data_IF_929843496431
#
_entry.id   IF_929843496431
#
_cell.length_a   1.000
_cell.length_b   1.000
_cell.length_c   1.000
_cell.angle_alpha   90.00
_cell.angle_beta   90.00
_cell.angle_gamma   90.00
#
_symmetry.space_group_name_H-M   'P 1'
#
loop_
_entity.id
_entity.type
_entity.pdbx_description
1 polymer ?
#
# COMPACT_ATOMS: atom_id res chain seq x y z
N UNK A 1 -41.69 -33.27 -33.00
CA UNK A 1 -41.09 -31.79 -32.22
C UNK A 1 -41.56 -30.77 -31.80
N UNK A 2 -43.26 -31.33 -32.41
CA UNK A 2 -44.08 -29.83 -31.60
C UNK A 2 -44.78 -30.28 -31.06
N UNK A 3 -45.00 -31.39 -30.28
CA UNK A 3 -45.46 -32.12 -28.95
C UNK A 3 -45.17 -30.99 -27.66
N UNK A 4 -43.69 -31.34 -27.72
CA UNK A 4 -42.53 -30.85 -26.79
C UNK A 4 -42.86 -29.38 -26.69
N UNK A 5 -43.04 -28.64 -27.15
CA UNK A 5 -43.41 -27.38 -26.93
C UNK A 5 -44.69 -27.21 -26.12
N UNK A 6 -45.54 -27.82 -26.23
CA UNK A 6 -46.85 -27.88 -25.28
C UNK A 6 -46.81 -28.37 -24.46
N UNK A 7 -46.14 -29.41 -23.44
CA UNK A 7 -45.78 -29.77 -22.21
C UNK A 7 -45.40 -29.16 -21.41
N UNK A 8 -46.32 -29.06 -20.23
CA UNK A 8 -45.93 -28.42 -18.72
C UNK A 8 -44.68 -27.85 -18.33
N UNK A 9 -43.50 -29.28 -18.36
CA UNK A 9 -42.79 -28.69 -18.17
C UNK A 9 -41.01 -27.59 -19.44
N UNK A 10 -42.09 -27.41 -20.50
CA UNK A 10 -41.31 -26.33 -21.48
C UNK A 10 -42.01 -25.75 -20.63
N UNK A 11 -43.04 -25.20 -20.16
CA UNK A 11 -43.75 -23.76 -19.51
C UNK A 11 -42.91 -23.61 -18.54
N UNK A 12 -42.49 -24.57 -17.43
CA UNK A 12 -41.90 -24.33 -16.16
C UNK A 12 -40.06 -23.85 -16.53
N UNK A 13 -39.90 -24.54 -17.66
CA UNK A 13 -38.53 -24.02 -17.96
C UNK A 13 -38.41 -22.77 -18.64
N UNK A 14 -39.19 -22.20 -19.15
CA UNK A 14 -39.53 -20.81 -19.69
C UNK A 14 -40.04 -19.76 -18.52
N UNK A 15 -40.30 -20.33 -17.67
CA UNK A 15 -40.78 -19.21 -16.55
C UNK A 15 -39.53 -19.06 -15.70
N UNK A 16 -39.13 -20.05 -15.15
CA UNK A 16 -37.75 -20.42 -14.88
C UNK A 16 -36.29 -19.51 -15.53
N UNK A 17 -36.47 -19.50 -17.20
CA UNK A 17 -35.62 -18.68 -18.10
C UNK A 17 -36.00 -17.49 -18.11
N UNK A 18 -37.60 -16.65 -18.05
CA UNK A 18 -37.73 -15.88 -17.79
C UNK A 18 -37.56 -15.16 -16.28
N UNK A 19 -37.52 -15.75 -15.24
CA UNK A 19 -37.57 -15.32 -14.39
C UNK A 19 -36.02 -15.07 -14.11
N UNK A 20 -35.21 -15.90 -14.01
CA UNK A 20 -33.83 -15.64 -14.56
C UNK A 20 -33.36 -14.72 -15.26
N UNK A 21 -33.64 -14.13 -16.35
CA UNK A 21 -33.74 -13.30 -17.78
C UNK A 21 -34.09 -11.38 -16.72
N UNK A 22 -34.99 -11.47 -15.82
CA UNK A 22 -35.47 -10.93 -15.40
C UNK A 22 -34.65 -10.11 -13.86
N UNK A 23 -34.59 -10.98 -13.32
CA UNK A 23 -33.45 -10.83 -12.23
C UNK A 23 -32.00 -10.65 -13.04
N UNK A 24 -31.47 -11.03 -13.63
CA UNK A 24 -30.30 -10.06 -14.30
C UNK A 24 -30.60 -9.05 -14.82
N UNK A 25 -31.64 -8.61 -15.56
CA UNK A 25 -31.49 -7.24 -16.00
C UNK A 25 -32.07 -6.54 -14.93
N UNK A 26 -32.42 -6.86 -13.68
CA UNK A 26 -32.89 -5.83 -12.59
C UNK A 26 -31.75 -5.26 -12.09
N UNK A 27 -30.85 -6.52 -12.16
CA UNK A 27 -29.17 -6.31 -11.47
C UNK A 27 -28.92 -4.71 -11.54
N UNK A 28 -28.75 -4.09 -13.27
CA UNK A 28 -27.60 -3.28 -13.23
C UNK A 28 -28.82 -1.95 -13.48
N UNK A 29 -30.05 -2.13 -13.36
CA UNK A 29 -30.98 -0.97 -13.86
C UNK A 29 -30.72 0.38 -13.26
N UNK A 30 -30.20 0.07 -11.80
CA UNK A 30 -30.11 1.29 -10.69
C UNK A 30 -28.94 2.24 -11.09
N UNK A 31 -28.09 2.36 -12.00
CA UNK A 31 -27.13 3.34 -12.36
C UNK A 31 -26.10 3.23 -11.32
N UNK A 32 -25.99 2.61 -10.19
CA UNK A 32 -25.23 2.87 -8.80
C UNK A 32 -24.34 1.36 -8.48
N UNK A 33 -23.77 1.02 -9.92
CA UNK A 33 -23.00 -0.50 -9.70
C UNK A 33 -21.37 0.25 -9.05
N UNK A 34 -21.71 -0.13 -8.19
CA UNK A 34 -20.11 -0.16 -7.10
C UNK A 34 -19.18 -0.68 -7.50
N UNK A 35 -17.87 0.14 -8.12
CA UNK A 35 -17.03 -0.62 -8.56
C UNK A 35 -16.06 -0.66 -7.93
N UNK A 36 -15.74 -1.88 -7.42
CA UNK A 36 -14.40 -2.00 -6.43
C UNK A 36 -13.57 -1.30 -6.29
N UNK A 37 -13.37 -0.33 -5.95
CA UNK A 37 -12.18 0.35 -5.64
C UNK A 37 -10.94 -0.42 -5.13
N UNK A 38 -9.90 0.19 -5.94
CA UNK A 38 -8.00 0.11 -6.54
C UNK A 38 -7.78 -0.43 -4.76
N UNK A 39 -7.66 -1.43 -4.68
CA UNK A 39 -6.84 -2.00 -3.56
C UNK A 39 -5.56 -1.82 -3.11
N UNK A 40 -4.77 -1.10 -2.12
CA UNK A 40 -3.36 -0.79 -2.19
C UNK A 40 -3.17 -2.56 -1.79
N UNK A 41 -1.60 -2.74 -2.35
CA UNK A 41 -0.83 -4.06 -2.09
C UNK A 41 -0.92 -4.59 -0.45
N UNK A 42 -0.82 -3.61 0.49
CA UNK A 42 -0.82 -3.71 1.68
C UNK A 42 -2.34 -4.57 2.10
N UNK A 43 -3.78 -3.86 1.80
CA UNK A 43 -5.05 -4.12 1.95
C UNK A 43 -5.41 -6.05 1.09
N UNK A 44 -4.60 -5.76 0.20
CA UNK A 44 -4.95 -6.97 -0.50
C UNK A 44 -4.44 -8.12 -0.02
N UNK A 45 -3.22 -8.12 0.82
CA UNK A 45 -2.55 -9.03 1.54
C UNK A 45 -2.89 -9.31 3.02
N UNK A 46 -4.15 -9.02 3.36
CA UNK A 46 -4.17 -8.71 4.53
C UNK A 46 -5.42 -9.29 4.27
N UNK A 47 -6.02 -9.03 3.26
CA UNK A 47 -7.80 -9.76 2.88
C UNK A 47 -7.66 -10.82 2.52
N UNK A 48 -6.35 -11.41 1.60
CA UNK A 48 -5.81 -12.92 0.95
C UNK A 48 -5.34 -13.32 2.05
N UNK A 49 -4.76 -12.69 3.29
CA UNK A 49 -4.13 -13.66 4.48
C UNK A 49 -5.40 -14.07 5.13
N UNK A 50 -6.31 -12.86 5.81
CA UNK A 50 -7.27 -13.02 6.31
C UNK A 50 -8.96 -14.51 5.62
N UNK A 51 -8.45 -14.46 4.35
CA UNK A 51 -9.54 -15.47 3.65
C UNK A 51 -8.62 -16.95 3.83
N UNK A 52 -7.02 -16.65 3.72
CA UNK A 52 -6.68 -17.85 3.83
C UNK A 52 -6.50 -18.77 5.17
N UNK A 53 -6.67 -17.78 6.16
CA UNK A 53 -7.03 -18.20 7.39
C UNK A 53 -8.46 -18.65 8.03
N UNK A 54 -9.27 -18.03 7.60
CA UNK A 54 -11.06 -17.97 7.48
C UNK A 54 -11.23 -19.92 6.63
N UNK A 55 -10.60 -19.91 5.55
CA UNK A 55 -10.28 -21.27 4.84
C UNK A 55 -9.57 -22.45 5.44
N UNK A 56 -8.36 -21.77 6.47
CA UNK A 56 -7.92 -22.72 7.41
C UNK A 56 -8.77 -22.82 8.80
N UNK A 57 -9.61 -22.27 8.85
CA UNK A 57 -10.73 -22.03 10.08
C UNK A 57 -12.08 -22.94 9.98
N UNK A 58 -11.96 -23.22 8.71
CA UNK A 58 -13.44 -24.05 8.11
C UNK A 58 -13.02 -25.08 8.50
N UNK A 59 -13.61 -25.66 9.72
CA UNK A 59 -12.79 -27.20 10.38
C UNK A 59 -12.94 -28.60 9.17
N UNK A 60 -11.90 -28.93 8.70
CA UNK A 60 -11.21 -30.25 8.12
C UNK A 60 -11.66 -30.62 9.24
N UNK A 61 -12.42 -31.63 9.24
CA UNK A 61 -13.07 -32.91 10.21
C UNK A 61 -11.52 -34.01 10.13
N UNK A 62 -10.43 -33.68 10.13
CA UNK A 62 -9.34 -34.71 9.98
C UNK A 62 -8.54 -34.11 11.41
N UNK A 63 -8.65 -35.47 12.27
CA UNK A 63 -7.54 -35.26 13.55
C UNK A 63 -6.04 -34.55 13.06
N UNK A 64 -5.71 -33.97 13.98
CA UNK A 64 -3.72 -33.92 14.88
C UNK A 64 -2.96 -33.44 12.90
N UNK A 65 -2.77 -31.91 13.39
CA UNK A 65 -1.60 -31.66 12.38
C UNK A 65 -0.98 -30.23 13.18
N UNK A 66 0.15 -30.25 13.87
CA UNK A 66 0.48 -29.03 14.95
C UNK A 66 1.20 -27.57 14.00
N UNK A 67 -0.10 -26.77 14.22
CA UNK A 67 0.54 -25.73 13.30
C UNK A 67 1.99 -25.38 13.06
N UNK A 68 2.29 -24.84 12.44
CA UNK A 68 3.76 -24.34 12.01
C UNK A 68 3.51 -24.69 10.58
N UNK A 69 3.36 -23.07 9.76
CA UNK A 69 3.94 -23.14 8.10
C UNK A 69 5.69 -23.78 8.32
N UNK A 70 6.20 -24.97 7.92
CA UNK A 70 7.45 -25.22 7.39
C UNK A 70 6.79 -24.97 5.97
N UNK A 71 8.62 -25.09 5.84
CA UNK A 71 8.58 -24.77 3.97
C UNK A 71 9.53 -25.91 3.62
N UNK A 72 9.39 -25.97 2.50
CA UNK A 72 10.26 -26.74 1.74
C UNK A 72 11.75 -27.07 2.46
N UNK A 73 12.46 -26.24 3.10
CA UNK A 73 13.70 -26.17 3.62
C UNK A 73 13.22 -26.60 5.13
N UNK A 74 12.51 -26.55 5.63
CA UNK A 74 12.29 -27.23 6.94
C UNK A 74 12.05 -28.47 6.97
N UNK A 75 10.91 -28.92 6.08
CA UNK A 75 10.64 -30.13 5.61
C UNK A 75 12.13 -31.26 5.11
N UNK A 76 12.86 -30.83 4.23
CA UNK A 76 13.77 -30.85 3.93
C UNK A 76 15.33 -31.42 5.34
N UNK A 77 15.33 -30.60 5.79
CA UNK A 77 15.98 -30.51 7.45
C UNK A 77 15.26 -31.43 8.43
N UNK A 78 14.21 -31.74 8.11
CA UNK A 78 13.51 -32.57 9.45
C UNK A 78 14.19 -33.74 8.94
N UNK A 79 14.13 -34.28 7.63
CA UNK A 79 14.22 -35.68 6.89
C UNK A 79 16.15 -35.69 7.01
N UNK A 80 16.85 -34.57 6.59
CA UNK A 80 18.17 -35.00 7.28
C UNK A 80 18.70 -35.03 8.47
N UNK A 81 17.82 -34.55 9.46
CA UNK A 81 18.38 -34.76 11.05
C UNK A 81 17.90 -36.19 11.30
N UNK A 82 16.53 -36.51 10.78
CA UNK A 82 16.25 -38.06 10.91
C UNK A 82 17.64 -38.91 9.88
N UNK A 83 17.59 -38.66 9.16
CA UNK A 83 19.21 -39.59 8.53
C UNK A 83 20.24 -39.76 9.56
N UNK A 84 20.36 -38.46 10.03
CA UNK A 84 21.76 -38.12 10.71
C UNK A 84 21.94 -38.96 12.15
N UNK A 85 20.59 -39.16 12.30
CA UNK A 85 20.62 -39.52 14.25
C UNK A 85 21.21 -41.21 14.36
N UNK A 86 22.33 -41.41 13.87
CA UNK A 86 23.32 -42.93 14.12
C UNK A 86 24.27 -42.17 15.15
N UNK A 87 24.64 -42.63 16.17
CA UNK A 87 25.34 -42.88 17.08
C UNK A 87 26.68 -42.37 17.12
N UNK A 88 27.80 -41.51 15.71
CA UNK A 88 28.83 -41.19 15.74
C UNK A 88 29.09 -40.62 14.94
N UNK A 89 28.08 -39.54 14.53
CA UNK A 89 28.23 -38.52 13.24
C UNK A 89 27.82 -36.97 13.84
N UNK A 90 28.42 -36.62 14.65
CA UNK A 90 27.85 -34.90 14.83
C UNK A 90 28.85 -34.12 14.10
N UNK A 91 29.87 -34.16 13.32
CA UNK A 91 30.00 -33.68 12.37
C UNK A 91 29.51 -32.99 10.95
N UNK A 92 28.49 -34.04 10.71
CA UNK A 92 27.98 -33.96 9.20
C UNK A 92 26.82 -32.84 9.60
N UNK A 93 25.93 -32.87 10.66
CA UNK A 93 24.90 -31.56 10.30
C UNK A 93 25.64 -30.03 10.16
N UNK A 94 27.22 -29.74 10.88
CA UNK A 94 27.49 -29.01 10.78
C UNK A 94 28.31 -28.10 9.63
N UNK A 95 28.57 -29.65 8.29
CA UNK A 95 29.22 -29.54 7.17
C UNK A 95 27.96 -28.99 6.26
N UNK A 96 27.16 -29.18 6.66
CA UNK A 96 25.59 -29.31 5.78
C UNK A 96 25.20 -27.78 5.83
N UNK A 97 25.20 -26.76 7.10
CA UNK A 97 24.88 -25.93 7.66
C UNK A 97 26.43 -24.68 6.99
N UNK A 98 27.04 -25.52 7.13
CA UNK A 98 28.24 -24.62 6.06
C UNK A 98 28.45 -24.50 4.83
N UNK A 99 28.15 -25.97 4.66
CA UNK A 99 27.43 -25.46 2.71
C UNK A 99 26.51 -24.66 2.25
N UNK A 100 25.13 -24.92 3.15
CA UNK A 100 24.21 -23.81 3.00
C UNK A 100 24.49 -22.54 3.11
N UNK A 101 25.43 -22.40 4.29
CA UNK A 101 25.88 -20.81 4.06
C UNK A 101 26.63 -20.14 3.35
N UNK A 102 27.63 -20.91 2.78
CA UNK A 102 28.36 -20.37 1.44
C UNK A 102 27.93 -20.69 0.10
N UNK A 103 26.54 -21.17 -0.10
CA UNK A 103 25.46 -21.51 -1.52
C UNK A 103 24.84 -20.35 -1.84
N UNK A 104 24.09 -19.92 -0.36
CA UNK A 104 23.24 -18.85 -0.26
C UNK A 104 24.07 -17.29 -0.52
N UNK A 105 25.28 -17.67 -0.25
CA UNK A 105 26.33 -16.58 -0.06
C UNK A 105 26.91 -16.22 -2.07
N UNK A 106 26.94 -17.80 -2.68
CA UNK A 106 27.12 -17.55 -3.75
C UNK A 106 25.92 -17.17 -5.16
N UNK A 107 25.21 -17.57 -4.29
CA UNK A 107 23.51 -17.07 -4.93
C UNK A 107 23.10 -15.91 -4.88
N UNK A 108 23.39 -15.54 -3.97
CA UNK A 108 23.37 -14.01 -3.56
C UNK A 108 24.44 -12.87 -4.79
N UNK A 109 25.66 -13.39 -4.84
CA UNK A 109 26.44 -12.70 -5.31
C UNK A 109 26.29 -12.96 -6.64
N UNK A 110 25.47 -13.81 -7.62
CA UNK A 110 25.36 -14.19 -8.55
C UNK A 110 24.29 -13.50 -9.35
N UNK A 111 23.34 -13.34 -8.25
CA UNK A 111 21.87 -12.92 -8.18
C UNK A 111 22.44 -11.64 -8.65
N UNK A 112 23.65 -10.86 -7.82
CA UNK A 112 23.71 -8.92 -7.77
C UNK A 112 24.28 -9.20 -8.99
N UNK A 113 25.33 -9.95 -9.44
CA UNK A 113 26.22 -10.11 -10.87
C UNK A 113 25.39 -10.01 -12.02
N UNK A 114 24.15 -10.58 -11.95
CA UNK A 114 23.36 -11.14 -12.92
C UNK A 114 22.43 -9.89 -13.04
N UNK A 115 21.79 -8.88 -11.93
CA UNK A 115 21.95 -7.52 -11.83
C UNK A 115 22.33 -6.71 -12.28
N UNK A 116 23.38 -6.61 -12.24
CA UNK A 116 24.82 -5.57 -12.68
C UNK A 116 24.71 -5.85 -14.45
N UNK A 117 24.93 -6.98 -14.52
CA UNK A 117 24.97 -7.01 -15.82
C UNK A 117 23.79 -6.55 -16.57
N UNK A 118 22.76 -7.11 -16.05
CA UNK A 118 21.07 -6.55 -16.81
C UNK A 118 21.02 -5.13 -16.62
N UNK A 119 21.31 -4.49 -15.98
CA UNK A 119 21.51 -2.73 -15.86
C UNK A 119 22.28 -2.23 -16.88
N UNK A 120 23.48 -3.00 -17.27
CA UNK A 120 24.62 -2.86 -18.13
C UNK A 120 24.07 -2.87 -19.82
N UNK A 121 23.31 -3.74 -19.65
CA UNK A 121 23.07 -4.03 -21.36
C UNK A 121 21.79 -3.46 -21.43
N UNK A 122 20.73 -2.50 -20.86
CA UNK A 122 20.06 -1.63 -20.94
C UNK A 122 18.85 -2.12 -20.66
N UNK A 123 18.21 -3.44 -19.43
CA UNK A 123 17.38 -3.78 -19.05
C UNK A 123 16.67 -3.07 -18.64
N UNK A 124 16.74 -1.32 -18.34
CA UNK A 124 15.57 -0.43 -18.04
C UNK A 124 15.02 -0.30 -19.14
N UNK A 125 14.04 -0.34 -18.80
CA UNK A 125 12.86 -0.26 -20.18
C UNK A 125 12.68 1.50 -20.29
N UNK A 126 13.25 1.76 -21.13
CA UNK A 126 13.04 3.17 -21.51
C UNK A 126 11.89 3.55 -22.15
N UNK A 127 10.84 4.10 -21.64
CA UNK A 127 9.71 4.66 -22.31
C UNK A 127 10.30 5.25 -23.74
N UNK A 128 9.95 4.49 -24.52
CA UNK A 128 10.49 5.43 -26.34
C UNK A 128 9.25 6.83 -26.54
N UNK A 129 9.41 7.49 -26.97
CA UNK A 129 8.73 8.50 -27.48
C UNK A 129 7.71 8.50 -27.99
N UNK A 130 6.85 8.34 -27.66
CA UNK A 130 5.03 7.73 -28.49
C UNK A 130 5.22 8.60 -29.37
N UNK A 131 5.66 7.89 -30.39
CA UNK A 131 5.39 8.93 -31.83
C UNK A 131 3.89 8.77 -31.81
N UNK A 132 2.81 10.29 -31.85
CA UNK A 132 1.74 10.47 -32.14
C UNK A 132 1.34 9.93 -33.15
N UNK A 133 -0.54 9.77 -33.41
CA UNK A 133 -0.94 9.14 -34.34
C UNK A 133 -0.56 10.10 -35.96
N UNK A 134 0.10 10.58 -35.96
CA UNK A 134 0.57 11.80 -37.10
C UNK A 134 1.97 11.22 -37.62
N UNK A 135 2.62 10.30 -37.00
CA UNK A 135 4.02 9.77 -37.25
C UNK A 135 4.93 10.88 -37.17
N UNK A 136 5.02 11.99 -36.67
CA UNK A 136 5.50 13.13 -36.28
C UNK A 136 6.42 13.24 -34.84
N UNK A 137 8.16 13.71 -34.91
CA UNK A 137 8.21 13.72 -33.20
C UNK A 137 7.27 15.29 -32.43
N UNK A 138 6.95 15.68 -31.70
CA UNK A 138 6.65 16.40 -30.94
C UNK A 138 7.43 17.52 -30.46
N UNK A 139 7.60 18.53 -30.11
CA UNK A 139 8.38 19.72 -29.47
C UNK A 139 8.33 19.05 -28.15
N UNK A 140 9.74 19.00 -27.25
CA UNK A 140 9.58 18.69 -25.74
C UNK A 140 9.24 19.91 -25.22
N UNK A 141 8.68 20.00 -24.16
CA UNK A 141 8.63 21.39 -23.09
C UNK A 141 9.70 21.62 -22.51
N UNK A 142 10.80 20.78 -22.91
CA UNK A 142 11.95 21.77 -22.26
C UNK A 142 11.95 23.36 -23.24
N UNK A 143 12.34 22.37 -24.59
CA UNK A 143 12.52 23.45 -26.06
C UNK A 143 11.67 24.63 -26.14
N UNK A 144 9.93 24.07 -25.76
CA UNK A 144 9.16 24.69 -26.18
C UNK A 144 8.76 25.86 -25.24
N UNK A 145 9.16 25.57 -23.77
CA UNK A 145 9.34 26.89 -22.88
C UNK A 145 10.29 27.47 -22.43
N UNK A 146 11.56 27.23 -22.89
CA UNK A 146 13.06 27.76 -23.29
C UNK A 146 13.82 28.36 -21.49
N UNK A 147 12.90 27.80 -20.75
CA UNK A 147 13.04 27.81 -19.30
C UNK A 147 14.92 27.89 -18.35
N UNK A 148 15.20 27.11 -19.05
CA UNK A 148 16.72 27.27 -18.44
C UNK A 148 17.34 26.67 -17.05
N UNK A 149 18.63 26.68 -16.97
CA UNK A 149 19.03 26.45 -15.77
C UNK A 149 18.32 27.09 -14.35
N UNK A 150 16.95 27.40 -14.67
CA UNK A 150 16.13 28.21 -13.46
C UNK A 150 16.67 27.80 -12.18
N UNK A 151 16.59 28.14 -10.82
CA UNK A 151 16.89 27.41 -9.23
C UNK A 151 15.48 27.56 -9.16
N UNK A 152 14.99 26.15 -8.06
CA UNK A 152 13.56 25.74 -7.19
C UNK A 152 13.24 26.29 -6.77
N UNK A 153 12.05 26.85 -6.94
CA UNK A 153 11.38 28.01 -6.41
C UNK A 153 10.23 27.23 -5.60
N UNK A 154 9.63 27.78 -4.39
CA UNK A 154 8.79 27.12 -3.36
C UNK A 154 7.29 27.32 -4.03
N UNK A 155 6.75 26.67 -4.02
CA UNK A 155 4.86 26.71 -4.75
C UNK A 155 4.27 27.95 -4.32
N UNK A 156 4.26 28.15 -3.27
CA UNK A 156 3.46 29.53 -2.06
C UNK A 156 4.64 30.44 -3.28
N UNK A 157 5.53 30.67 -3.69
CA UNK A 157 5.79 31.67 -4.67
C UNK A 157 4.88 31.92 -5.86
N UNK A 158 4.51 30.68 -6.05
CA UNK A 158 3.18 30.76 -7.69
C UNK A 158 2.28 31.99 -7.55
N UNK A 159 1.51 31.40 -6.13
CA UNK A 159 0.22 32.40 -6.01
C UNK A 159 0.77 33.81 -4.74
N UNK A 160 0.66 34.67 -5.38
CA UNK A 160 1.37 36.23 -3.96
C UNK A 160 0.31 36.54 -3.09
N UNK A 161 -1.10 36.12 -3.45
CA UNK A 161 -2.41 35.96 -2.43
C UNK A 161 -1.54 34.65 -1.30
N UNK A 162 -1.34 33.60 -2.18
CA UNK A 162 -1.36 32.45 -0.86
C UNK A 162 0.19 32.80 0.09
N UNK A 163 1.20 33.15 -0.89
CA UNK A 163 2.69 33.47 0.06
C UNK A 163 1.68 34.75 1.09
N UNK A 164 1.50 35.59 0.59
CA UNK A 164 1.21 36.57 1.63
C UNK A 164 0.04 36.22 2.91
N UNK A 165 -0.73 35.48 2.68
CA UNK A 165 -1.81 34.99 3.34
C UNK A 165 -0.54 34.30 4.20
N UNK A 166 0.08 32.98 4.15
CA UNK A 166 0.93 32.30 5.06
C UNK A 166 1.83 33.04 5.53
N UNK A 167 2.69 33.86 5.18
CA UNK A 167 3.54 35.46 5.71
C UNK A 167 2.50 35.75 6.70
N UNK A 168 0.97 36.39 6.51
CA UNK A 168 0.62 36.82 7.81
C UNK A 168 0.11 35.62 8.97
N UNK A 169 -0.05 34.48 8.48
CA UNK A 169 -0.18 34.00 9.84
C UNK A 169 0.66 33.29 10.18
N UNK A 170 1.88 33.36 9.82
CA UNK A 170 3.51 32.77 10.70
C UNK A 170 3.71 33.92 11.55
N UNK A 171 3.71 35.59 10.97
CA UNK A 171 3.98 36.52 11.68
C UNK A 171 2.82 37.10 13.31
N UNK A 172 1.16 36.49 12.58
CA UNK A 172 0.71 36.13 13.99
C UNK A 172 1.16 35.10 15.05
N UNK A 173 1.66 34.23 14.17
CA UNK A 173 2.08 33.28 15.87
C UNK A 173 2.93 33.64 16.44
N UNK A 174 4.47 34.19 15.67
CA UNK A 174 5.50 34.60 16.21
C UNK A 174 4.98 36.04 17.58
N UNK A 175 3.81 36.80 16.44
CA UNK A 175 3.23 38.01 17.56
C UNK A 175 2.75 37.72 18.89
N UNK A 176 2.27 36.61 18.61
CA UNK A 176 1.54 35.60 20.30
C UNK A 176 2.82 34.88 20.73
N UNK A 177 4.16 34.80 20.52
CA UNK A 177 5.03 34.45 21.13
C UNK A 177 6.03 35.66 21.84
N UNK A 178 5.53 36.75 21.45
CA UNK A 178 6.64 38.24 21.33
C UNK A 178 5.71 38.10 22.86
N UNK A 179 4.59 38.52 22.75
CA UNK A 179 3.45 39.05 23.61
C UNK A 179 2.16 38.51 24.05
N UNK A 180 1.18 38.90 25.32
CA UNK A 180 0.05 37.89 25.09
C UNK A 180 -0.91 38.53 24.29
N UNK A 181 -1.48 37.85 23.25
CA UNK A 181 -2.50 38.96 22.55
C UNK A 181 -3.73 37.85 23.07
N UNK A 182 -4.93 38.86 23.20
CA UNK A 182 -6.36 38.57 23.34
C UNK A 182 -7.13 37.93 22.63
N UNK A 183 -7.02 36.17 23.01
CA UNK A 183 -7.69 35.55 22.22
C UNK A 183 -9.68 35.18 21.96
N UNK A 184 -10.18 35.47 23.06
CA UNK A 184 -11.51 36.05 23.06
C UNK A 184 -11.95 35.32 24.49
N UNK A 185 -11.38 35.99 25.21
CA UNK A 185 -11.72 35.29 26.76
C UNK A 185 -12.19 34.44 27.27
N UNK A 186 -12.84 34.15 28.17
CA UNK A 186 -12.65 32.64 28.99
C UNK A 186 -13.85 32.38 27.90
N UNK A 187 -13.29 30.75 28.07
CA UNK A 187 -13.79 29.59 27.39
C UNK A 187 -15.46 29.48 27.66
N UNK A 188 -16.03 28.57 26.37
CA UNK A 188 -17.13 28.26 27.00
C UNK A 188 -17.23 27.02 28.13
N UNK A 189 -17.80 27.22 29.34
CA UNK A 189 -17.31 26.48 30.45
C UNK A 189 -16.23 26.90 31.62
N UNK A 190 -16.46 28.24 31.31
CA UNK A 190 -16.22 29.33 32.61
C UNK A 190 -14.51 29.38 32.89
N UNK A 191 -13.84 29.72 33.92
CA UNK A 191 -12.24 29.80 34.60
C UNK A 191 -12.25 28.58 34.98
N UNK A 192 -11.44 27.65 34.34
CA UNK A 192 -10.22 26.53 34.49
C UNK A 192 -9.51 26.57 34.95
N UNK A 193 -8.84 27.31 35.38
CA UNK A 193 -7.61 28.13 35.64
C UNK A 193 -6.41 28.26 34.40
N UNK A 194 -5.32 28.89 35.14
CA UNK A 194 -4.02 29.06 33.94
C UNK A 194 -3.43 27.78 33.80
N UNK A 195 -4.38 27.42 32.21
CA UNK A 195 -3.60 26.15 31.51
C UNK A 195 -2.25 25.97 31.32
N UNK A 196 -1.48 27.19 31.25
CA UNK A 196 0.40 27.51 31.23
C UNK A 196 0.89 26.90 32.12
N UNK A 197 0.52 27.24 33.67
CA UNK A 197 0.81 27.42 34.75
C UNK A 197 1.44 29.26 35.14
N UNK A 198 1.42 28.98 36.30
CA UNK A 198 1.54 30.51 37.07
C UNK A 198 3.03 30.32 37.38
N UNK A 199 4.02 31.21 36.80
CA UNK A 199 5.35 31.74 37.85
C UNK A 199 5.77 32.74 38.54
N UNK A 200 5.26 32.18 40.19
CA UNK A 200 5.59 33.47 40.99
C UNK A 200 6.60 34.50 40.67
N UNK A 201 7.69 33.94 40.25
CA UNK A 201 8.98 35.00 40.27
C UNK A 201 9.32 36.12 38.94
N UNK A 202 8.00 36.42 38.46
CA UNK A 202 8.19 36.66 37.01
C UNK A 202 6.96 37.76 37.08
N UNK A 203 8.02 39.24 37.33
CA UNK A 203 6.87 40.74 37.18
C UNK A 203 7.53 41.64 35.84
N UNK A 204 6.40 41.53 35.16
CA UNK A 204 6.13 42.03 33.85
C UNK A 204 5.44 43.42 33.79
N UNK A 205 5.45 44.27 34.47
CA UNK A 205 4.99 45.08 34.71
C UNK A 205 5.87 46.41 33.78
N UNK A 206 5.79 47.70 33.39
CA UNK A 206 6.95 48.79 33.32
C UNK A 206 6.75 49.34 34.44
N UNK A 207 7.98 49.30 34.71
CA UNK A 207 8.65 50.55 35.54
C UNK A 207 8.48 52.32 35.49
N UNK A 208 7.71 52.80 35.76
CA UNK A 208 7.85 54.16 35.85
C UNK A 208 9.00 54.95 36.27
#
# INVERSE_FOLDING_TARGET
>A
KAQKKKSLRFYTSQIAQKANKRGAAGRGAGGDDDVPHRERLRDRQARLNAEAEKRGHEKADIGDDLGGASDEEDHAQAREIRDAAGPDNDNEYYDMVASKSSKKKSDKAALAKAQKEAALVGGEVIEQEVVGDDGKRKISYLIEKNKGLTPHRKKDVRNPRVKKRKKYDEEKKKLASMKPVYKGGEGRGGYGGELTGIKKGLVKSTKL
#
